data_IF_281366630447
#
_entry.id   IF_281366630447
#
_cell.length_a   1.000
_cell.length_b   1.000
_cell.length_c   1.000
_cell.angle_alpha   90.00
_cell.angle_beta   90.00
_cell.angle_gamma   90.00
#
_symmetry.space_group_name_H-M   'P 1'
#
loop_
_entity.id
_entity.type
_entity.pdbx_description
1 polymer ?
#
# COMPACT_ATOMS: atom_id res chain seq x y z
N UNK A 1 44.46 -17.76 -0.56
CA UNK A 1 44.65 -16.21 -0.29
C UNK A 1 44.33 -15.81 -1.74
N UNK A 2 42.78 -15.73 -2.14
CA UNK A 2 42.80 -15.31 -3.59
C UNK A 2 42.41 -14.24 -3.08
N UNK A 3 42.78 -12.77 -4.17
CA UNK A 3 42.81 -11.67 -3.42
C UNK A 3 41.55 -11.63 -4.04
N UNK A 4 40.77 -10.56 -3.25
CA UNK A 4 39.01 -10.00 -2.70
C UNK A 4 39.17 -8.84 -4.01
N UNK A 5 38.63 -9.37 -5.27
CA UNK A 5 38.91 -8.13 -5.90
C UNK A 5 38.73 -6.85 -6.87
N UNK A 6 37.28 -6.55 -6.23
CA UNK A 6 37.10 -5.03 -6.17
C UNK A 6 35.58 -5.38 -5.14
N UNK A 7 35.55 -4.73 -4.00
CA UNK A 7 34.61 -4.82 -3.27
C UNK A 7 34.74 -3.26 -2.63
N UNK A 8 33.82 -2.44 -3.41
CA UNK A 8 33.99 -0.72 -2.58
C UNK A 8 32.67 -0.35 -2.16
N UNK A 9 32.92 0.01 -0.77
CA UNK A 9 31.69 0.37 0.21
C UNK A 9 31.40 2.02 -0.03
N UNK A 10 30.29 2.24 -0.06
CA UNK A 10 30.25 3.78 0.11
C UNK A 10 28.35 4.28 0.47
N UNK A 11 28.75 5.29 1.60
CA UNK A 11 27.84 5.28 2.78
C UNK A 11 27.39 7.19 2.12
N UNK A 12 25.84 6.88 2.14
CA UNK A 12 25.63 8.50 2.28
C UNK A 12 24.51 8.69 2.84
N UNK A 13 23.94 9.90 2.93
CA UNK A 13 22.75 10.55 4.01
C UNK A 13 22.06 10.93 2.31
N UNK A 14 20.96 10.79 2.04
CA UNK A 14 20.11 11.18 0.89
C UNK A 14 18.72 11.87 1.58
N UNK A 15 18.62 12.50 1.29
CA UNK A 15 17.31 13.21 1.54
C UNK A 15 16.24 12.73 0.05
N UNK A 16 15.77 11.73 1.15
CA UNK A 16 14.40 11.03 -0.08
C UNK A 16 13.32 12.06 -0.19
N UNK A 17 13.52 13.02 -0.58
CA UNK A 17 11.83 13.75 -0.70
C UNK A 17 10.81 12.86 -1.85
N UNK A 18 10.02 13.01 -2.04
CA UNK A 18 8.73 12.65 -1.98
C UNK A 18 8.73 10.92 -2.06
N UNK A 19 9.47 10.72 -1.27
CA UNK A 19 9.52 9.04 -0.46
C UNK A 19 10.52 8.54 -1.75
N UNK A 20 11.17 9.51 -2.31
CA UNK A 20 12.05 8.31 -3.19
C UNK A 20 13.74 9.16 -3.07
N UNK A 21 14.52 8.10 -4.04
CA UNK A 21 15.91 8.22 -4.17
C UNK A 21 15.90 7.68 -5.53
N UNK A 22 17.21 8.12 -6.52
CA UNK A 22 17.70 7.29 -7.19
C UNK A 22 18.89 7.09 -7.90
N UNK A 23 19.16 5.86 -8.24
CA UNK A 23 20.47 5.14 -8.97
C UNK A 23 20.43 5.24 -10.76
N UNK A 24 21.51 6.01 -11.10
CA UNK A 24 21.25 5.70 -12.23
C UNK A 24 22.76 6.05 -13.43
N UNK A 25 22.84 5.43 -14.65
CA UNK A 25 23.96 6.18 -14.98
C UNK A 25 24.25 7.50 -15.67
N UNK A 26 25.46 8.18 -15.19
CA UNK A 26 25.57 9.32 -15.68
C UNK A 26 24.56 10.25 -16.81
N UNK A 27 24.76 9.10 -17.95
CA UNK A 27 23.91 9.27 -19.47
C UNK A 27 22.87 9.08 -19.40
N UNK A 28 22.22 8.68 -18.51
CA UNK A 28 21.30 8.20 -18.66
C UNK A 28 20.26 9.07 -19.28
N UNK A 29 18.71 8.81 -19.75
CA UNK A 29 17.89 9.42 -20.45
C UNK A 29 16.73 9.08 -19.79
N UNK A 30 16.50 7.78 -19.07
CA UNK A 30 15.42 7.38 -18.05
C UNK A 30 14.45 8.12 -17.18
N UNK A 31 13.40 8.56 -17.52
CA UNK A 31 12.29 9.65 -17.14
C UNK A 31 11.47 8.40 -15.55
N UNK A 32 11.82 8.65 -14.62
CA UNK A 32 11.17 8.15 -13.80
C UNK A 32 9.11 8.11 -13.25
N UNK A 33 9.34 9.40 -14.05
CA UNK A 33 7.36 10.31 -13.60
C UNK A 33 6.55 9.63 -13.81
N UNK A 34 6.62 8.66 -15.07
CA UNK A 34 5.10 7.66 -15.34
C UNK A 34 5.80 6.35 -15.27
N UNK A 35 7.08 6.40 -14.35
CA UNK A 35 7.39 4.91 -13.63
C UNK A 35 6.79 4.60 -12.58
N UNK A 36 6.27 5.49 -12.00
CA UNK A 36 5.83 5.31 -10.38
C UNK A 36 3.96 4.69 -10.47
N UNK A 37 4.28 3.55 -11.00
CA UNK A 37 2.75 2.57 -10.89
C UNK A 37 1.86 2.26 -10.07
N UNK A 38 1.01 2.32 -9.96
CA UNK A 38 0.59 1.34 -8.46
C UNK A 38 1.22 0.01 -8.04
N UNK A 39 1.45 -0.73 -9.12
CA UNK A 39 2.44 -1.74 -8.46
C UNK A 39 3.93 -1.75 -8.18
N UNK A 40 4.50 -0.44 -8.82
CA UNK A 40 5.77 0.04 -8.43
C UNK A 40 5.85 0.86 -7.38
N UNK A 41 5.15 1.42 -6.86
CA UNK A 41 4.55 1.98 -6.04
C UNK A 41 4.67 1.04 -4.66
N UNK A 42 3.73 0.36 -4.57
CA UNK A 42 3.63 -1.15 -3.70
C UNK A 42 5.33 -1.62 -3.67
N UNK A 43 5.78 -1.94 -4.60
CA UNK A 43 6.84 -2.74 -5.09
C UNK A 43 8.56 -1.63 -4.27
N UNK A 44 7.77 -0.34 -4.04
CA UNK A 44 8.55 0.92 -3.78
C UNK A 44 9.97 0.36 -4.78
N UNK A 45 10.19 0.39 -6.14
CA UNK A 45 11.08 0.07 -7.00
C UNK A 45 10.01 0.39 -8.54
N UNK A 46 10.34 1.67 -8.60
CA UNK A 46 10.43 2.27 -10.28
C UNK A 46 11.45 1.72 -11.32
N UNK A 47 11.73 1.52 -12.62
CA UNK A 47 12.54 1.15 -13.40
C UNK A 47 12.46 1.75 -14.75
N UNK A 48 12.93 3.19 -14.98
CA UNK A 48 13.38 3.51 -16.56
C UNK A 48 14.81 2.74 -17.36
N UNK A 49 15.17 3.25 -18.15
CA UNK A 49 16.25 3.03 -19.18
C UNK A 49 17.24 3.34 -18.22
N UNK A 50 18.05 2.84 -17.88
CA UNK A 50 19.70 3.44 -17.02
C UNK A 50 19.44 3.97 -15.61
N UNK A 51 17.98 3.70 -15.16
CA UNK A 51 17.53 4.38 -14.13
C UNK A 51 16.90 3.85 -13.00
N UNK A 52 16.99 3.23 -11.63
CA UNK A 52 16.39 2.73 -10.85
C UNK A 52 15.74 3.41 -9.82
N UNK A 53 14.56 3.90 -9.49
CA UNK A 53 14.00 4.84 -8.65
C UNK A 53 13.86 3.67 -7.31
N UNK A 54 14.34 4.29 -6.35
CA UNK A 54 13.76 3.22 -5.23
C UNK A 54 12.82 4.14 -3.96
N UNK A 55 11.78 3.56 -3.70
CA UNK A 55 10.48 4.03 -2.98
C UNK A 55 11.32 4.10 -1.15
N UNK A 56 10.88 4.78 -0.31
CA UNK A 56 11.33 4.79 1.29
C UNK A 56 9.73 5.14 1.43
N UNK A 57 9.76 4.81 2.97
CA UNK A 57 8.44 4.80 3.53
C UNK A 57 8.26 6.29 4.05
N UNK A 58 8.96 6.91 4.55
CA UNK A 58 9.37 8.36 4.61
C UNK A 58 9.81 9.71 3.58
N UNK A 59 9.24 10.50 3.96
CA UNK A 59 10.20 11.70 2.97
C UNK A 59 11.19 12.29 4.19
N UNK A 60 12.19 11.76 4.24
CA UNK A 60 13.34 12.09 5.64
C UNK A 60 14.69 12.28 4.84
N UNK A 61 16.10 12.27 5.32
CA UNK A 61 17.06 11.97 4.77
C UNK A 61 17.58 10.86 5.43
N UNK A 62 17.84 9.48 4.48
CA UNK A 62 18.29 8.06 5.28
C UNK A 62 19.20 7.82 4.94
N UNK A 63 20.10 6.83 5.64
CA UNK A 63 21.48 6.14 5.22
C UNK A 63 20.88 5.47 4.55
N UNK A 64 22.02 5.27 3.27
CA UNK A 64 21.77 4.72 1.88
C UNK A 64 23.73 4.39 1.85
N UNK A 65 23.80 3.15 1.96
CA UNK A 65 24.87 2.26 1.79
C UNK A 65 24.86 1.11 0.16
N UNK A 66 25.57 1.74 -0.51
CA UNK A 66 25.98 1.33 -1.87
C UNK A 66 27.38 0.59 -2.10
N UNK A 67 27.40 -0.98 -2.42
CA UNK A 67 27.93 -1.96 -2.81
C UNK A 67 28.61 -2.38 -3.65
N UNK A 68 29.86 -2.07 -4.58
CA UNK A 68 29.55 -2.96 -5.77
C UNK A 68 30.96 -3.77 -5.44
N UNK A 69 30.03 -4.80 -5.49
CA UNK A 69 30.80 -6.42 -5.81
C UNK A 69 31.45 -7.08 -6.81
N UNK A 70 32.28 -8.13 -6.83
CA UNK A 70 32.84 -8.90 -7.89
C UNK A 70 31.60 -9.85 -8.52
N UNK A 71 30.54 -10.22 -7.50
CA UNK A 71 29.59 -11.59 -7.17
C UNK A 71 28.65 -11.02 -6.49
N UNK A 72 27.22 -11.94 -7.13
CA UNK A 72 25.75 -11.81 -5.84
C UNK A 72 26.35 -12.08 -4.65
N UNK A 73 25.70 -11.17 -3.73
CA UNK A 73 26.27 -11.44 -1.68
C UNK A 73 25.12 -12.73 -1.70
N UNK A 74 25.23 -12.93 -0.16
CA UNK A 74 24.72 -14.22 0.33
C UNK A 74 23.04 -14.37 0.23
N UNK A 75 21.92 -14.70 0.43
CA UNK A 75 21.09 -15.07 0.01
C UNK A 75 20.21 -14.62 1.62
N UNK A 76 21.33 -14.02 2.36
CA UNK A 76 20.76 -13.41 3.70
C UNK A 76 19.88 -12.26 4.04
N UNK A 77 18.38 -12.90 4.02
CA UNK A 77 17.59 -11.56 4.00
C UNK A 77 16.53 -11.37 5.83
N UNK A 78 16.96 -12.31 6.67
CA UNK A 78 16.54 -12.18 7.64
C UNK A 78 16.51 -10.79 8.37
N UNK A 79 17.40 -10.08 8.56
CA UNK A 79 17.45 -8.81 9.09
C UNK A 79 17.09 -7.46 8.13
N UNK A 80 16.50 -8.14 7.42
CA UNK A 80 15.64 -7.02 6.09
C UNK A 80 14.20 -7.22 5.86
N UNK A 81 13.51 -5.53 6.01
CA UNK A 81 12.36 -5.69 5.75
C UNK A 81 11.23 -6.38 4.20
N UNK A 82 12.46 -6.18 3.46
CA UNK A 82 12.48 -5.73 2.05
C UNK A 82 13.30 -5.96 1.35
N UNK A 83 13.33 -6.74 0.04
CA UNK A 83 14.67 -7.29 -0.73
C UNK A 83 13.92 -6.95 -2.09
N UNK A 84 14.86 -6.25 -3.07
CA UNK A 84 14.28 -6.00 -4.48
C UNK A 84 14.87 -6.85 -4.94
N UNK A 85 14.97 -7.44 -6.14
CA UNK A 85 16.74 -7.56 -7.49
C UNK A 85 15.44 -6.94 -8.67
N UNK A 86 16.64 -6.38 -9.22
CA UNK A 86 16.84 -5.66 -10.71
C UNK A 86 17.77 -5.49 -11.80
N UNK A 87 17.68 -5.25 -12.63
CA UNK A 87 19.20 -4.74 -13.35
C UNK A 87 19.07 -3.45 -13.77
N UNK A 88 20.81 -2.52 -14.22
CA UNK A 88 21.15 -1.90 -14.28
C UNK A 88 22.24 -1.48 -15.09
N UNK A 89 22.10 -1.23 -16.49
CA UNK A 89 23.08 -0.73 -17.35
C UNK A 89 23.57 0.65 -17.38
N UNK A 90 25.26 0.67 -17.27
CA UNK A 90 26.02 1.25 -16.58
C UNK A 90 27.19 2.01 -17.56
N UNK A 91 26.60 2.41 -19.19
CA UNK A 91 27.76 2.85 -19.68
C UNK A 91 28.60 3.40 -20.19
N UNK A 92 28.37 4.15 -19.17
CA UNK A 92 29.06 5.34 -19.10
C UNK A 92 30.63 5.02 -17.99
N UNK A 93 30.30 3.83 -17.38
CA UNK A 93 31.34 3.48 -16.18
C UNK A 93 31.21 4.48 -15.31
N UNK A 94 30.33 5.41 -14.65
CA UNK A 94 29.77 6.42 -13.77
C UNK A 94 28.23 5.78 -13.26
N UNK A 95 28.21 5.11 -12.13
CA UNK A 95 26.80 5.21 -11.50
C UNK A 95 26.59 6.68 -10.52
N UNK A 96 25.58 7.41 -11.02
CA UNK A 96 25.25 8.20 -9.63
C UNK A 96 23.88 7.86 -8.98
N UNK A 97 23.90 8.15 -7.58
CA UNK A 97 22.56 8.04 -6.46
C UNK A 97 22.86 9.78 -6.23
N UNK A 98 21.39 10.16 -5.87
CA UNK A 98 20.89 11.36 -5.66
C UNK A 98 19.30 11.36 -4.79
N UNK A 99 18.90 11.93 -4.00
CA UNK A 99 17.33 12.47 -4.12
C UNK A 99 16.96 12.96 -5.61
N UNK A 100 15.68 12.86 -5.23
CA UNK A 100 14.87 13.09 -6.97
C UNK A 100 14.84 14.92 -6.72
N UNK A 101 14.96 15.38 -5.84
CA UNK A 101 15.16 16.96 -5.81
C UNK A 101 16.74 17.59 -5.96
N UNK A 102 17.75 16.75 -5.47
CA UNK A 102 18.79 16.97 -5.73
C UNK A 102 19.51 17.31 -6.91
N UNK A 103 20.28 18.76 -6.74
CA UNK A 103 21.09 19.30 -8.12
C UNK A 103 21.96 18.41 -8.94
N UNK A 104 21.66 17.13 -9.97
CA UNK A 104 22.05 16.59 -10.47
C UNK A 104 23.88 16.45 -10.45
N UNK A 105 24.09 17.95 -11.26
CA UNK A 105 25.72 17.79 -11.03
C UNK A 105 26.68 17.99 -9.75
N UNK A 106 25.93 17.92 -8.87
CA UNK A 106 26.29 17.86 -7.36
C UNK A 106 26.12 16.51 -6.37
N UNK A 107 25.34 15.88 -7.06
CA UNK A 107 25.01 14.52 -7.12
C UNK A 107 26.28 13.43 -6.75
N UNK A 108 26.19 12.75 -6.06
CA UNK A 108 27.61 11.48 -6.00
C UNK A 108 27.77 10.56 -7.15
N UNK A 109 28.76 10.38 -7.69
CA UNK A 109 29.16 9.19 -8.48
C UNK A 109 30.14 8.31 -8.09
N UNK A 110 29.70 7.02 -8.08
CA UNK A 110 30.59 6.07 -7.50
C UNK A 110 31.12 5.43 -9.44
N UNK A 111 32.82 5.17 -9.78
CA UNK A 111 33.39 4.95 -10.66
C UNK A 111 33.18 3.45 -10.93
N UNK A 112 32.93 3.09 -11.82
CA UNK A 112 32.59 1.46 -11.94
C UNK A 112 32.92 1.27 -13.23
N UNK A 113 33.15 -0.19 -14.26
CA UNK A 113 33.52 -1.05 -14.91
C UNK A 113 32.29 -0.94 -15.86
N UNK A 114 32.40 0.04 -16.90
CA UNK A 114 31.39 -0.28 -18.05
C UNK A 114 30.47 -1.74 -18.14
N UNK A 115 29.34 -1.55 -18.01
CA UNK A 115 28.44 -3.07 -18.38
C UNK A 115 27.17 -2.90 -17.70
N UNK A 116 26.50 -4.08 -17.79
CA UNK A 116 25.52 -4.60 -16.98
C UNK A 116 25.57 -5.19 -15.32
N UNK A 117 24.57 -4.87 -14.40
CA UNK A 117 25.35 -4.90 -13.63
C UNK A 117 23.58 -5.61 -13.02
N UNK A 118 23.64 -6.66 -12.53
CA UNK A 118 22.55 -6.71 -11.44
C UNK A 118 22.39 -6.06 -10.05
N UNK A 119 21.62 -5.14 -9.68
CA UNK A 119 21.30 -4.75 -8.45
C UNK A 119 20.52 -5.25 -7.42
N UNK A 120 20.91 -5.61 -6.31
CA UNK A 120 19.70 -5.77 -5.13
C UNK A 120 19.63 -4.68 -4.01
N UNK A 121 18.57 -4.69 -4.30
CA UNK A 121 18.50 -3.57 -2.95
C UNK A 121 17.38 -4.01 -1.63
N UNK A 122 17.91 -3.57 -0.41
CA UNK A 122 17.48 -3.90 0.75
C UNK A 122 17.19 -3.11 1.59
N UNK A 123 15.99 -3.33 1.95
CA UNK A 123 15.13 -2.18 2.83
C UNK A 123 14.82 -2.49 4.15
N UNK A 124 15.88 -1.77 5.59
CA UNK A 124 15.72 -2.44 6.87
C UNK A 124 15.03 -0.99 7.60
N UNK A 125 14.91 -1.42 8.66
CA UNK A 125 13.94 -0.66 10.12
C UNK A 125 12.27 0.13 9.80
N UNK A 126 12.22 -0.38 8.68
CA UNK A 126 10.73 0.42 8.48
C UNK A 126 9.76 0.50 8.98
N UNK A 127 9.62 -0.62 9.98
CA UNK A 127 8.91 -0.49 11.17
C UNK A 127 9.37 0.43 12.06
N UNK A 128 10.52 0.41 12.10
CA UNK A 128 10.97 1.60 13.73
C UNK A 128 10.60 3.14 13.63
N UNK A 129 9.60 3.24 14.18
CA UNK A 129 9.18 4.58 14.74
C UNK A 129 9.80 5.49 16.16
N UNK A 130 10.33 7.06 15.92
CA UNK A 130 10.31 7.85 17.18
C UNK A 130 9.43 7.68 18.04
N UNK A 131 9.24 9.21 19.30
CA UNK A 131 8.46 8.76 19.55
C UNK A 131 7.29 9.87 19.28
N UNK A 132 7.81 11.16 18.03
CA UNK A 132 6.79 11.56 17.48
C UNK A 132 6.13 10.70 15.67
N UNK A 133 6.88 10.06 15.91
CA UNK A 133 6.55 9.40 14.58
C UNK A 133 6.59 10.04 12.83
N UNK A 134 7.51 10.78 13.00
CA UNK A 134 8.08 11.34 11.86
C UNK A 134 9.75 10.85 11.58
N UNK A 135 10.28 10.38 12.43
CA UNK A 135 11.85 9.99 11.81
C UNK A 135 11.86 8.12 12.30
N UNK A 136 12.49 7.68 11.09
CA UNK A 136 12.64 5.74 11.08
C UNK A 136 13.92 5.97 11.34
N UNK A 137 14.06 4.54 11.90
CA UNK A 137 15.56 3.71 11.83
C UNK A 137 15.62 3.36 9.93
N UNK A 138 15.21 3.75 9.58
CA UNK A 138 15.01 3.72 7.80
C UNK A 138 16.43 3.39 7.06
N UNK A 139 17.03 2.23 7.01
CA UNK A 139 17.88 2.46 5.88
C UNK A 139 18.11 1.31 4.75
N UNK A 140 18.87 1.54 3.64
CA UNK A 140 19.03 0.71 2.37
C UNK A 140 20.48 0.78 1.94
N UNK A 141 20.40 -0.61 1.81
CA UNK A 141 21.69 -1.29 0.88
C UNK A 141 21.51 -1.69 -0.18
N UNK A 142 22.18 -1.27 -1.42
CA UNK A 142 21.92 -1.08 -3.22
C UNK A 142 23.12 -2.34 -3.25
N UNK A 143 23.77 -3.81 -3.40
CA UNK A 143 24.77 -4.34 -3.54
C UNK A 143 24.71 -4.68 -5.34
N UNK A 144 25.41 -4.34 -5.89
CA UNK A 144 25.75 -3.95 -7.41
C UNK A 144 26.25 -5.08 -8.15
N UNK A 145 26.62 -6.03 -8.95
CA UNK A 145 27.61 -6.84 -9.04
C UNK A 145 27.51 -7.09 -10.91
N UNK A 146 28.48 -7.39 -11.28
CA UNK A 146 28.58 -7.42 -13.23
C UNK A 146 27.74 -8.94 -13.44
N UNK A 147 26.45 -8.70 -14.05
CA UNK A 147 25.60 -9.75 -14.40
C UNK A 147 24.76 -9.50 -15.67
N UNK A 148 24.53 -10.89 -16.81
CA UNK A 148 23.40 -10.21 -17.46
C UNK A 148 21.90 -9.63 -16.70
N UNK A 149 21.40 -8.83 -17.88
CA UNK A 149 19.93 -8.37 -17.95
C UNK A 149 19.18 -9.28 -17.08
N UNK A 150 18.16 -9.10 -15.94
CA UNK A 150 17.07 -10.33 -15.49
C UNK A 150 15.62 -8.95 -15.40
N UNK A 151 14.42 -9.87 -15.54
CA UNK A 151 13.21 -8.86 -15.09
C UNK A 151 12.80 -9.21 -13.69
N UNK A 152 12.85 -7.67 -13.41
CA UNK A 152 12.85 -7.70 -11.48
C UNK A 152 11.73 -8.49 -11.10
N UNK A 153 12.41 -8.57 -9.86
CA UNK A 153 11.62 -9.25 -9.04
C UNK A 153 11.63 -9.05 -7.37
N UNK A 154 10.60 -9.55 -6.75
CA UNK A 154 10.52 -9.13 -5.10
C UNK A 154 11.39 -10.30 -3.90
N UNK A 155 12.18 -10.41 -3.79
CA UNK A 155 13.39 -11.55 -2.88
C UNK A 155 12.38 -11.96 -1.84
N UNK A 156 12.02 -11.02 -0.92
CA UNK A 156 11.15 -10.45 0.24
C UNK A 156 10.40 -9.55 0.05
N UNK A 157 9.21 -9.49 0.41
CA UNK A 157 8.37 -8.33 0.49
C UNK A 157 8.01 -8.45 1.95
N UNK A 158 8.21 -6.93 2.64
CA UNK A 158 7.41 -6.76 4.13
C UNK A 158 6.20 -7.07 3.87
N UNK A 159 6.05 -7.38 5.34
CA UNK A 159 4.34 -7.85 5.34
C UNK A 159 3.58 -5.92 5.19
N UNK A 160 3.08 -6.11 3.94
CA UNK A 160 2.38 -4.59 4.11
C UNK A 160 1.28 -4.27 4.50
N UNK A 161 1.66 -3.52 6.16
CA UNK A 161 0.06 -2.67 6.03
C UNK A 161 0.39 -1.77 4.64
N UNK A 162 -0.98 -1.79 3.61
CA UNK A 162 -0.70 -0.84 2.16
C UNK A 162 -0.49 0.43 2.71
N UNK A 163 0.54 1.32 2.39
CA UNK A 163 1.13 2.26 1.65
C UNK A 163 0.28 3.47 1.45
N UNK A 164 -1.70 3.41 1.00
CA UNK A 164 -2.31 4.18 1.12
C UNK A 164 -3.91 3.21 1.58
N UNK A 165 -4.54 3.67 2.40
CA UNK A 165 -5.30 3.02 2.22
C UNK A 165 -6.16 2.31 1.46
N UNK A 166 -6.81 1.22 1.03
CA UNK A 166 -7.75 0.78 -0.06
C UNK A 166 -8.78 1.27 0.33
N UNK A 167 -9.56 2.28 -0.52
CA UNK A 167 -10.56 3.24 -0.56
C UNK A 167 -11.75 2.07 -1.22
N UNK A 168 -12.41 1.24 -0.17
CA UNK A 168 -13.37 0.42 -0.87
C UNK A 168 -14.69 1.38 -1.39
N UNK A 169 -14.68 2.39 -0.56
CA UNK A 169 -16.39 3.04 -0.92
C UNK A 169 -16.19 4.67 -0.89
N UNK A 170 -16.56 5.80 -1.25
CA UNK A 170 -16.87 7.01 -0.84
C UNK A 170 -18.25 7.37 -0.89
N UNK A 171 -19.18 7.46 -0.44
CA UNK A 171 -20.57 7.68 -0.33
C UNK A 171 -21.05 8.65 -1.56
N UNK A 172 -20.20 10.21 -1.35
CA UNK A 172 -20.00 10.85 -2.47
C UNK A 172 -20.14 10.60 -3.67
N UNK A 173 -19.47 9.54 -3.75
CA UNK A 173 -19.87 9.00 -5.53
C UNK A 173 -20.82 8.26 -5.98
N UNK A 174 -21.75 8.15 -5.06
CA UNK A 174 -23.19 7.89 -5.88
C UNK A 174 -23.99 8.73 -5.84
N UNK A 175 -23.77 9.96 -5.58
CA UNK A 175 -24.41 11.08 -5.80
C UNK A 175 -24.41 11.64 -7.30
N UNK A 176 -25.43 11.27 -7.92
CA UNK A 176 -25.20 11.35 -9.71
C UNK A 176 -26.39 11.50 -10.31
N UNK A 177 -26.56 11.61 -11.31
CA UNK A 177 -27.89 11.46 -12.66
C UNK A 177 -28.79 10.68 -11.81
N UNK A 178 -28.52 9.32 -12.01
CA UNK A 178 -28.97 7.85 -11.40
C UNK A 178 -30.18 8.09 -9.93
N UNK A 179 -29.49 8.75 -9.21
CA UNK A 179 -29.53 9.13 -8.11
C UNK A 179 -31.32 9.78 -8.20
N UNK A 180 -32.13 8.77 -7.26
CA UNK A 180 -33.56 9.37 -7.24
C UNK A 180 -33.81 10.55 -6.79
N UNK A 181 -33.87 11.29 -7.30
CA UNK A 181 -34.42 13.18 -6.83
C UNK A 181 -34.96 13.16 -5.57
N UNK A 182 -35.83 12.08 -5.31
CA UNK A 182 -36.83 12.73 -4.37
C UNK A 182 -36.56 12.06 -2.65
N UNK A 183 -35.36 11.31 -2.93
CA UNK A 183 -34.68 10.96 -1.27
C UNK A 183 -33.91 11.79 -1.16
N UNK A 184 -33.49 11.74 0.97
CA UNK A 184 -32.68 12.60 0.90
C UNK A 184 -31.21 11.62 1.08
N UNK A 185 -30.03 12.91 0.57
CA UNK A 185 -28.66 12.05 -0.07
C UNK A 185 -28.18 11.37 0.90
N UNK A 186 -28.72 11.37 2.40
CA UNK A 186 -28.30 10.68 3.29
C UNK A 186 -28.53 9.14 3.15
N UNK A 187 -29.31 9.11 2.24
CA UNK A 187 -29.58 7.39 1.95
C UNK A 187 -28.24 6.99 0.96
N UNK A 188 -27.31 7.34 0.38
CA UNK A 188 -25.97 7.01 0.15
C UNK A 188 -25.13 6.19 1.08
N UNK A 189 -25.35 6.88 2.59
CA UNK A 189 -24.46 6.23 3.39
C UNK A 189 -25.41 4.34 3.91
N UNK A 190 -26.74 4.29 3.53
CA UNK A 190 -27.01 3.22 4.28
C UNK A 190 -26.70 1.86 3.92
N UNK A 191 -25.85 1.28 2.34
CA UNK A 191 -25.53 0.40 1.78
C UNK A 191 -24.30 0.21 2.68
N UNK A 192 -23.08 1.30 2.19
CA UNK A 192 -21.77 1.00 3.02
C UNK A 192 -21.87 0.93 4.51
N UNK A 193 -22.71 2.17 5.16
CA UNK A 193 -23.01 1.69 7.06
C UNK A 193 -23.46 0.53 7.22
N UNK A 194 -24.33 -0.09 6.61
CA UNK A 194 -24.71 -1.30 7.57
C UNK A 194 -23.66 -2.39 7.01
N UNK A 195 -22.91 -2.79 6.04
CA UNK A 195 -21.92 -3.59 5.96
C UNK A 195 -20.77 -3.09 7.15
N UNK A 196 -20.16 -2.10 7.47
CA UNK A 196 -20.09 -1.41 8.38
C UNK A 196 -20.06 -1.58 9.55
N UNK A 197 -21.75 -1.66 10.03
CA UNK A 197 -21.81 -2.16 11.13
C UNK A 197 -21.77 -3.65 11.54
N UNK A 198 -22.14 -3.96 10.11
CA UNK A 198 -21.62 -6.08 10.62
C UNK A 198 -20.26 -6.16 10.52
N UNK A 199 -18.92 -5.11 9.96
CA UNK A 199 -17.80 -5.61 10.24
C UNK A 199 -17.42 -5.12 11.90
N UNK A 200 -18.24 -4.51 12.90
CA UNK A 200 -18.19 -3.96 13.77
C UNK A 200 -18.46 -4.96 14.97
N UNK A 201 -19.82 -5.45 14.71
CA UNK A 201 -20.62 -6.72 15.27
C UNK A 201 -19.24 -7.83 15.31
N UNK A 202 -18.79 -8.06 14.11
CA UNK A 202 -18.20 -9.20 14.37
C UNK A 202 -16.31 -9.02 14.74
N UNK A 203 -16.21 -7.92 15.03
CA UNK A 203 -14.78 -7.75 16.03
C UNK A 203 -14.17 -7.58 14.45
N UNK A 204 -14.29 -7.13 13.49
CA UNK A 204 -13.19 -7.58 12.58
C UNK A 204 -13.05 -5.77 12.14
N UNK A 205 -13.52 -4.84 13.00
CA UNK A 205 -12.89 -3.77 12.87
C UNK A 205 -11.60 -3.55 13.36
N UNK A 206 -10.48 -2.72 12.64
CA UNK A 206 -9.43 -2.29 14.09
C UNK A 206 -9.61 -1.68 15.15
N UNK A 207 -9.63 -2.09 16.21
CA UNK A 207 -9.96 -0.93 17.37
C UNK A 207 -8.78 0.01 17.93
N UNK A 208 -7.76 0.05 17.09
CA UNK A 208 -7.13 1.62 17.41
C UNK A 208 -7.18 2.74 16.19
N UNK A 209 -7.88 2.30 14.80
CA UNK A 209 -8.19 3.37 14.33
C UNK A 209 -9.49 4.03 14.84
N UNK A 210 -10.33 3.42 15.75
CA UNK A 210 -11.59 3.94 16.45
C UNK A 210 -11.67 4.14 17.85
N UNK A 211 -10.42 4.35 18.32
CA UNK A 211 -9.99 4.38 19.53
C UNK A 211 -10.44 6.43 19.98
N UNK A 212 -10.42 7.12 19.02
CA UNK A 212 -10.97 8.82 19.17
C UNK A 212 -12.34 8.69 18.76
N UNK A 213 -12.83 7.76 18.97
CA UNK A 213 -14.49 7.53 18.85
C UNK A 213 -15.34 6.27 19.03
N UNK A 214 -14.39 5.59 19.62
CA UNK A 214 -15.19 4.71 20.61
C UNK A 214 -16.27 4.69 21.73
N UNK A 215 -16.63 5.83 22.27
CA UNK A 215 -18.01 6.29 22.47
C UNK A 215 -19.13 6.11 21.18
N UNK A 216 -19.17 6.13 20.07
CA UNK A 216 -19.61 6.12 18.94
C UNK A 216 -19.85 4.86 18.60
N UNK A 217 -18.84 3.60 18.53
CA UNK A 217 -19.07 2.38 18.60
C UNK A 217 -19.76 1.93 19.77
N UNK A 218 -19.88 2.42 20.89
CA UNK A 218 -20.52 1.98 21.78
C UNK A 218 -21.89 1.96 21.94
N UNK A 219 -22.29 3.65 21.70
CA UNK A 219 -23.97 3.57 21.25
C UNK A 219 -23.96 2.67 20.20
N UNK A 220 -23.32 2.64 19.00
CA UNK A 220 -24.38 1.73 18.15
C UNK A 220 -23.85 0.17 18.12
N UNK A 221 -23.08 -0.48 19.59
CA UNK A 221 -22.90 -1.82 19.78
C UNK A 221 -24.31 -1.72 21.18
N UNK A 222 -24.82 -0.88 21.52
CA UNK A 222 -26.11 -0.70 22.38
C UNK A 222 -27.18 -0.37 21.72
N UNK A 223 -27.00 -0.46 20.43
CA UNK A 223 -28.22 0.04 19.02
C UNK A 223 -29.08 1.22 19.15
N UNK A 224 -28.16 2.33 19.72
CA UNK A 224 -29.17 3.68 20.61
C UNK A 224 -28.25 4.74 18.72
N UNK A 225 -27.69 4.05 18.31
CA UNK A 225 -27.15 4.67 16.97
C UNK A 225 -27.31 3.75 15.33
N UNK A 226 -27.40 4.18 14.14
CA UNK A 226 -26.92 3.22 13.04
C UNK A 226 -26.08 3.05 12.71
N UNK A 227 -25.63 2.31 11.81
CA UNK A 227 -24.43 1.92 11.37
C UNK A 227 -23.85 2.89 10.22
N UNK A 228 -24.62 3.65 9.60
CA UNK A 228 -24.44 5.05 8.74
C UNK A 228 -23.51 6.38 9.89
N UNK A 229 -24.69 6.38 10.94
CA UNK A 229 -23.80 7.31 11.32
C UNK A 229 -22.02 7.40 11.81
N UNK A 230 -21.74 6.20 12.03
CA UNK A 230 -20.10 5.82 12.04
C UNK A 230 -19.61 6.23 10.44
N UNK A 231 -20.20 5.29 9.44
CA UNK A 231 -20.13 5.86 8.02
C UNK A 231 -19.91 7.34 8.17
N UNK A 232 -20.77 8.18 8.27
CA UNK A 232 -21.23 9.01 8.02
C UNK A 232 -19.69 10.63 9.04
N UNK A 233 -19.76 9.58 10.22
CA UNK A 233 -18.51 10.85 11.15
C UNK A 233 -17.01 10.54 10.23
N UNK A 234 -17.08 9.23 9.50
CA UNK A 234 -15.61 9.33 8.45
C UNK A 234 -15.90 10.20 6.99
N UNK A 235 -16.75 10.86 6.70
CA UNK A 235 -17.20 11.80 5.54
C UNK A 235 -17.91 10.64 4.73
N UNK A 236 -18.31 9.52 5.24
CA UNK A 236 -18.50 8.83 4.38
C UNK A 236 -17.29 7.78 3.43
N UNK A 237 -16.06 8.02 4.10
CA UNK A 237 -15.47 7.01 3.43
C UNK A 237 -14.86 5.82 4.24
N UNK A 238 -14.71 4.71 3.62
CA UNK A 238 -14.62 3.24 4.07
C UNK A 238 -13.56 2.98 3.36
N UNK A 239 -12.59 2.26 3.67
CA UNK A 239 -11.46 1.99 3.71
C UNK A 239 -10.60 0.76 4.66
N UNK A 240 -9.05 0.30 4.11
CA UNK A 240 -8.54 -0.55 4.98
C UNK A 240 -8.35 -0.28 6.32
N UNK A 241 -7.88 1.06 6.37
CA UNK A 241 -7.59 1.68 7.73
C UNK A 241 -8.54 1.11 8.75
N UNK A 242 -9.83 1.16 8.78
CA UNK A 242 -10.89 0.22 9.36
C UNK A 242 -11.14 -0.84 9.85
N UNK A 243 -9.74 -1.54 9.14
CA UNK A 243 -10.30 -2.85 9.47
C UNK A 243 -9.19 -4.01 10.14
N UNK A 244 -9.69 -4.99 10.82
CA UNK A 244 -8.60 -5.79 11.17
C UNK A 244 -7.48 -6.49 9.95
N UNK A 245 -6.38 -7.33 9.92
CA UNK A 245 -5.94 -7.78 8.91
C UNK A 245 -7.27 -9.13 8.41
N UNK A 246 -7.87 -9.61 9.14
CA UNK A 246 -8.97 -10.51 8.98
C UNK A 246 -9.83 -10.10 7.83
N UNK A 247 -10.56 -8.73 8.78
CA UNK A 247 -11.71 -8.10 8.29
C UNK A 247 -11.51 -7.25 6.76
N UNK A 248 -9.90 -6.84 6.37
CA UNK A 248 -9.27 -6.69 5.21
C UNK A 248 -9.61 -7.17 4.19
N UNK A 249 -8.55 -8.79 4.41
CA UNK A 249 -8.67 -10.05 3.62
C UNK A 249 -10.19 -10.13 3.40
N UNK A 250 -11.50 -10.55 4.27
CA UNK A 250 -12.87 -10.53 3.65
C UNK A 250 -13.30 -9.61 3.15
N UNK A 251 -13.08 -8.23 3.53
CA UNK A 251 -13.51 -6.89 2.62
C UNK A 251 -13.21 -7.05 0.91
N UNK A 252 -12.11 -7.31 1.05
CA UNK A 252 -11.56 -7.56 -0.29
C UNK A 252 -11.98 -8.45 -1.34
N UNK A 253 -12.23 -9.96 -0.49
CA UNK A 253 -13.06 -10.62 -1.15
C UNK A 253 -14.57 -10.81 -1.44
N UNK A 254 -15.11 -9.87 -0.68
CA UNK A 254 -16.42 -9.75 -0.68
C UNK A 254 -17.25 -8.78 -0.79
N UNK A 255 -17.03 -7.62 -0.46
CA UNK A 255 -17.13 -6.04 -0.99
C UNK A 255 -16.22 -5.52 -2.17
N UNK A 256 -14.97 -5.84 -2.19
CA UNK A 256 -14.16 -5.46 -3.30
C UNK A 256 -14.53 -4.86 -4.57
N UNK A 257 -14.15 -3.63 -5.12
CA UNK A 257 -14.99 -2.64 -5.95
C UNK A 257 -14.76 -3.61 -7.27
N UNK A 258 -13.95 -4.39 -7.82
CA UNK A 258 -13.98 -4.91 -8.84
C UNK A 258 -14.46 -6.48 -9.06
N UNK A 259 -14.93 -6.93 -8.08
CA UNK A 259 -15.15 -8.29 -7.93
C UNK A 259 -16.13 -8.90 -7.01
N UNK A 260 -16.58 -7.79 -6.15
CA UNK A 260 -17.31 -8.10 -4.41
C UNK A 260 -18.38 -8.36 -5.27
N UNK A 261 -19.29 -9.47 -4.41
CA UNK A 261 -20.63 -10.25 -4.50
C UNK A 261 -21.09 -9.06 -3.74
N UNK A 262 -21.01 -8.27 -2.68
CA UNK A 262 -21.79 -7.81 -1.67
C UNK A 262 -22.60 -6.94 -2.14
N UNK A 263 -22.76 -5.98 -2.99
CA UNK A 263 -23.86 -4.96 -3.68
C UNK A 263 -24.84 -6.24 -4.51
N UNK A 264 -24.73 -7.30 -5.32
CA UNK A 264 -25.26 -8.28 -5.48
C UNK A 264 -26.29 -9.00 -4.83
N UNK A 265 -25.77 -9.56 -3.71
CA UNK A 265 -26.56 -9.84 -2.18
C UNK A 265 -27.83 -8.65 -1.93
N UNK A 266 -27.03 -7.62 -1.75
CA UNK A 266 -27.98 -6.54 -1.21
C UNK A 266 -28.94 -5.82 -2.06
N UNK A 267 -28.62 -6.29 -2.85
CA UNK A 267 -30.11 -6.41 -4.43
C UNK A 267 -31.05 -7.32 -4.08
N UNK A 268 -30.39 -8.54 -4.17
CA UNK A 268 -31.27 -9.61 -4.36
C UNK A 268 -31.91 -9.88 -2.77
N UNK A 269 -31.86 -9.67 -1.55
CA UNK A 269 -31.94 -9.94 -0.21
C UNK A 269 -32.80 -8.81 0.45
N UNK A 270 -32.03 -7.37 0.02
CA UNK A 270 -32.80 -6.21 0.71
C UNK A 270 -33.38 -4.91 -0.23
N UNK A 271 -32.95 -5.04 -1.26
CA UNK A 271 -33.75 -3.97 -2.61
C UNK A 271 -35.25 -4.83 -3.17
N UNK A 272 -35.26 -6.15 -3.38
CA UNK A 272 -36.31 -7.12 -3.91
C UNK A 272 -36.86 -5.80 -4.98
N UNK A 273 -38.28 -5.79 -4.62
CA UNK A 273 -39.24 -5.41 -5.73
C UNK A 273 -39.36 -3.48 -5.39
N UNK A 274 -38.11 -3.14 -4.60
CA UNK A 274 -37.96 -1.47 -4.48
C UNK A 274 -37.05 -0.65 -6.05
N UNK A 275 -37.36 0.03 -5.81
CA UNK A 275 -36.96 0.98 -7.39
C UNK A 275 -35.63 0.93 -7.55
N UNK A 276 -34.79 0.80 -6.10
CA UNK A 276 -33.30 0.68 -5.89
C UNK A 276 -33.12 0.56 -4.84
N UNK A 277 -31.48 0.73 -4.25
CA UNK A 277 -30.73 -0.02 -3.79
C UNK A 277 -30.87 1.36 -2.73
N UNK A 278 -30.88 2.47 -2.74
CA UNK A 278 -31.50 3.89 -1.98
C UNK A 278 -32.85 3.87 -1.25
N UNK A 279 -33.94 3.21 -1.82
CA UNK A 279 -34.95 2.90 -1.27
C UNK A 279 -34.48 1.95 0.50
N UNK A 280 -33.83 0.85 0.31
CA UNK A 280 -33.71 0.53 1.97
C UNK A 280 -33.47 1.17 3.02
N UNK A 281 -34.12 1.14 3.57
CA UNK A 281 -34.31 1.87 4.80
C UNK A 281 -32.88 1.22 5.70
N UNK A 282 -32.43 1.95 6.48
CA UNK A 282 -31.64 1.44 7.68
C UNK A 282 -32.32 0.98 9.12
N UNK A 283 -32.45 -0.12 9.61
CA UNK A 283 -33.14 -0.57 10.55
C UNK A 283 -33.29 -1.53 10.87
N UNK A 284 -33.70 -2.35 12.21
CA UNK A 284 -33.33 -3.57 12.59
C UNK A 284 -33.63 -4.83 12.00
N UNK A 285 -35.00 -4.51 10.94
CA UNK A 285 -35.04 -5.34 10.30
C UNK A 285 -34.57 -5.83 9.38
N UNK A 286 -34.18 -5.09 8.26
CA UNK A 286 -33.10 -4.83 7.18
C UNK A 286 -31.61 -5.37 7.53
N UNK A 287 -31.24 -4.93 8.59
CA UNK A 287 -29.81 -4.96 9.41
C UNK A 287 -29.72 -6.48 9.40
N UNK A 288 -30.65 -7.51 10.28
CA UNK A 288 -31.14 -8.72 10.61
C UNK A 288 -30.67 -9.47 9.34
N UNK A 289 -31.46 -8.94 8.38
CA UNK A 289 -31.31 -9.92 6.97
C UNK A 289 -29.84 -9.17 6.17
N UNK A 290 -29.65 -8.40 6.04
CA UNK A 290 -27.99 -7.92 5.87
C UNK A 290 -27.26 -8.91 6.61
N UNK A 291 -27.34 -9.13 8.17
CA UNK A 291 -25.95 -10.09 8.85
C UNK A 291 -25.91 -11.48 7.93
N UNK A 292 -27.27 -12.09 7.82
CA UNK A 292 -27.64 -13.30 7.50
C UNK A 292 -26.70 -13.56 6.58
N UNK A 293 -27.07 -13.11 5.28
CA UNK A 293 -26.15 -13.58 4.41
C UNK A 293 -24.89 -12.99 4.19
N UNK A 294 -24.28 -11.95 4.62
CA UNK A 294 -22.90 -11.83 5.27
C UNK A 294 -22.15 -12.87 5.84
N UNK A 295 -23.28 -13.88 6.69
CA UNK A 295 -22.35 -14.30 8.00
C UNK A 295 -22.26 -15.91 6.87
N UNK A 296 -22.99 -15.79 6.12
CA UNK A 296 -23.14 -17.31 5.12
C UNK A 296 -21.62 -16.75 4.35
N UNK A 297 -21.78 -16.24 3.61
CA UNK A 297 -20.70 -15.86 2.67
C UNK A 297 -19.40 -15.47 3.40
N UNK A 298 -18.91 -14.95 4.84
CA UNK A 298 -17.86 -15.33 5.78
C UNK A 298 -17.72 -16.33 5.84
N UNK A 299 -18.72 -17.47 6.35
CA UNK A 299 -18.36 -18.63 7.13
C UNK A 299 -18.11 -19.20 5.71
N UNK A 300 -18.32 -19.25 4.54
CA UNK A 300 -18.21 -19.96 3.03
C UNK A 300 -16.75 -19.22 2.83
N UNK A 301 -16.42 -18.60 3.02
CA UNK A 301 -14.50 -17.95 2.95
C UNK A 301 -13.89 -18.15 3.90
N UNK A 302 -14.33 -18.61 5.47
CA UNK A 302 -13.27 -19.31 6.41
C UNK A 302 -12.93 -20.79 6.08
N UNK A 303 -14.15 -21.10 5.63
CA UNK A 303 -14.13 -22.76 5.00
C UNK A 303 -13.31 -23.07 3.95
N UNK A 304 -12.85 -21.95 3.35
CA UNK A 304 -12.02 -22.86 1.77
C UNK A 304 -10.63 -21.83 1.88
N UNK A 305 -10.11 -21.35 3.41
CA UNK A 305 -9.01 -20.93 3.63
C UNK A 305 -8.38 -22.33 4.64
#
# INVERSE_FOLDING_TARGET
MLQEKYMTEHHYNIFADYHQFYLQDEKADGDLSDCWTHEATEQMLALAPGTIGVGTVRNMTVPVTVRVLDAAPADDYDQWDQVNECSLDIPSGSLVIAGCTDYFPDAARIPVVPGSYRARLFYGGLETLNDDGLEGGDHYEIALWPAPPLKASILKSRPTLPLNPIVYDKARYHINESFPKRLSTDQVLVPTGMYLGWIIDHNLHNPAFFEECKELIDKFTRREIQASNIYEYFDGCFDSEMLSPEGNAFTQFYFGVESGEYLKDYEVHLVADRPSLFHVRENAKNYAILTTFIDQRYQDWVSQK
#
